data_IF_570475925628
#
_entry.id   IF_570475925628
#
_cell.length_a   1.000
_cell.length_b   1.000
_cell.length_c   1.000
_cell.angle_alpha   90.00
_cell.angle_beta   90.00
_cell.angle_gamma   90.00
#
_symmetry.space_group_name_H-M   'P 1'
#
loop_
_entity.id
_entity.type
_entity.pdbx_description
1 polymer ?
#
# COMPACT_ATOMS: atom_id res chain seq x y z
N UNK A 1 43.95 7.10 -3.90
CA UNK A 1 42.91 6.41 -3.91
C UNK A 1 42.37 7.85 -2.76
N UNK A 2 41.11 8.13 -3.38
CA UNK A 2 40.13 9.16 -2.57
C UNK A 2 39.07 8.01 -1.53
N UNK A 3 39.19 8.01 -0.55
CA UNK A 3 38.36 7.86 0.55
C UNK A 3 36.84 8.34 0.57
N UNK A 4 36.22 8.24 -0.76
CA UNK A 4 35.18 8.42 -1.12
C UNK A 4 34.16 7.83 -0.42
N UNK A 5 32.85 8.26 0.51
CA UNK A 5 31.93 7.60 0.60
C UNK A 5 31.13 7.59 -0.37
N UNK A 6 29.92 6.45 0.01
CA UNK A 6 28.54 6.32 -1.47
C UNK A 6 28.17 7.84 -0.88
N UNK A 7 27.67 8.39 -1.74
CA UNK A 7 26.96 9.58 -1.85
C UNK A 7 25.61 9.56 -1.07
N UNK A 8 24.81 8.14 -1.43
CA UNK A 8 23.77 8.20 -0.67
C UNK A 8 23.14 8.00 0.75
N UNK A 9 24.31 6.99 1.27
CA UNK A 9 24.18 6.37 2.25
C UNK A 9 25.54 6.21 3.75
N UNK A 10 26.87 7.06 3.20
CA UNK A 10 27.64 7.44 3.75
C UNK A 10 28.54 6.65 4.03
N UNK A 11 28.45 5.17 3.44
CA UNK A 11 29.69 4.04 3.89
C UNK A 11 30.82 4.09 2.60
N UNK A 12 31.93 3.55 2.94
CA UNK A 12 33.16 3.65 2.04
C UNK A 12 33.09 2.85 0.93
N UNK A 13 32.94 3.60 0.01
CA UNK A 13 33.04 3.28 -1.48
C UNK A 13 33.64 2.07 -1.78
N UNK A 14 33.32 1.06 -2.38
CA UNK A 14 33.86 -0.47 -2.89
C UNK A 14 34.35 -0.05 -4.10
N UNK A 15 35.30 -0.83 -4.76
CA UNK A 15 35.31 -0.69 -5.84
C UNK A 15 34.37 -1.86 -7.02
N UNK A 16 33.20 -0.88 -6.86
CA UNK A 16 32.09 -1.99 -7.43
C UNK A 16 31.48 -0.32 -8.28
N UNK A 17 30.79 -0.94 -9.52
CA UNK A 17 29.78 0.53 -10.48
C UNK A 17 28.36 0.91 -9.31
N UNK A 18 28.15 0.12 -8.61
CA UNK A 18 27.41 -0.01 -7.45
C UNK A 18 27.58 -0.14 -5.88
N UNK A 19 26.88 0.32 -5.13
CA UNK A 19 26.87 0.71 -3.66
C UNK A 19 26.24 -0.60 -2.85
N UNK A 20 27.30 -1.71 -2.89
CA UNK A 20 26.45 -2.72 -2.31
C UNK A 20 25.57 -2.80 -0.97
N UNK A 21 25.20 -1.74 -0.08
CA UNK A 21 24.75 -1.21 0.70
C UNK A 21 23.40 -0.53 0.16
N UNK A 22 23.42 -0.01 -0.42
CA UNK A 22 22.06 1.48 -0.83
C UNK A 22 21.42 0.76 -2.36
N UNK A 23 22.54 0.25 -3.40
CA UNK A 23 22.16 -0.27 -4.63
C UNK A 23 22.06 1.19 -5.66
N UNK A 24 22.91 2.28 -5.54
CA UNK A 24 23.03 3.60 -5.80
C UNK A 24 24.47 3.30 -6.86
N UNK A 25 24.17 3.86 -8.38
CA UNK A 25 25.16 3.02 -9.28
C UNK A 25 26.04 4.88 -8.90
N UNK A 26 27.20 4.66 -8.97
CA UNK A 26 28.39 5.81 -8.44
C UNK A 26 28.35 7.10 -8.98
N UNK A 27 28.69 5.91 -10.75
CA UNK A 27 28.39 6.99 -12.14
C UNK A 27 27.04 7.99 -12.19
N UNK A 28 26.43 7.41 -11.56
CA UNK A 28 24.89 8.44 -11.94
C UNK A 28 24.53 9.14 -10.64
N UNK A 29 24.98 9.36 -9.33
CA UNK A 29 25.23 9.91 -8.42
C UNK A 29 26.31 10.98 -8.73
N UNK A 30 27.45 10.38 -8.79
CA UNK A 30 28.64 11.52 -9.32
C UNK A 30 27.81 12.53 -10.59
N UNK A 31 27.09 12.05 -11.93
CA UNK A 31 26.98 13.05 -12.47
C UNK A 31 25.77 14.01 -12.06
N UNK A 32 24.77 13.30 -11.22
CA UNK A 32 23.66 14.18 -10.25
C UNK A 32 24.41 15.35 -9.15
N UNK A 33 25.24 15.32 -9.03
CA UNK A 33 26.28 15.58 -7.59
C UNK A 33 27.05 16.78 -8.85
N UNK A 34 27.41 16.76 -10.00
CA UNK A 34 27.87 17.80 -10.74
C UNK A 34 27.23 18.37 -11.76
N UNK A 35 25.96 18.02 -11.82
CA UNK A 35 24.84 18.75 -12.35
C UNK A 35 24.34 19.77 -11.52
N UNK A 36 24.15 19.20 -10.07
CA UNK A 36 23.71 20.44 -9.11
C UNK A 36 24.77 21.41 -8.47
N UNK A 37 26.28 21.06 -8.43
CA UNK A 37 27.40 21.54 -8.36
C UNK A 37 27.13 23.07 -9.22
N UNK A 38 27.57 22.95 -10.95
CA UNK A 38 26.87 22.97 -11.47
C UNK A 38 25.29 24.86 -12.16
N UNK A 39 24.50 23.89 -11.53
CA UNK A 39 23.33 24.90 -10.86
C UNK A 39 23.75 25.93 -10.23
N UNK A 40 24.31 25.43 -8.53
CA UNK A 40 24.83 26.40 -7.51
C UNK A 40 26.18 26.92 -8.30
N UNK A 41 26.91 26.54 -8.98
CA UNK A 41 27.61 27.72 -9.25
C UNK A 41 27.32 28.74 -10.63
N UNK A 42 26.21 28.68 -11.14
CA UNK A 42 25.87 29.24 -12.32
C UNK A 42 24.74 30.44 -11.38
N UNK A 43 24.33 29.91 -10.13
CA UNK A 43 23.63 30.74 -9.04
C UNK A 43 24.26 31.40 -8.43
N UNK A 44 25.66 31.50 -8.13
CA UNK A 44 26.83 32.17 -7.78
C UNK A 44 26.86 33.38 -8.75
N UNK A 45 26.13 34.13 -9.12
CA UNK A 45 26.66 35.43 -9.52
C UNK A 45 27.56 36.19 -8.41
N UNK A 46 28.28 37.41 -9.41
CA UNK A 46 28.80 38.29 -8.76
C UNK A 46 28.45 38.78 -7.52
N UNK A 47 29.39 38.59 -6.03
CA UNK A 47 28.98 38.80 -4.58
C UNK A 47 29.02 40.16 -4.60
N UNK A 48 27.27 40.83 -5.26
CA UNK A 48 27.05 42.06 -4.65
C UNK A 48 27.11 42.08 -3.57
N UNK A 49 27.57 43.28 -2.67
CA UNK A 49 28.25 43.09 -1.44
C UNK A 49 26.02 43.90 -0.94
N UNK A 50 24.99 43.29 -0.87
CA UNK A 50 23.71 43.97 -0.64
C UNK A 50 24.18 43.89 1.66
N UNK A 51 24.94 44.97 1.67
CA UNK A 51 24.83 44.89 2.97
C UNK A 51 23.27 45.69 3.49
N UNK A 52 22.80 45.02 4.13
CA UNK A 52 20.98 45.15 4.08
C UNK A 52 21.01 46.40 4.82
N UNK A 53 20.44 47.77 3.88
CA UNK A 53 20.06 48.95 4.18
C UNK A 53 19.16 48.28 5.42
N UNK A 54 19.81 49.51 6.53
CA UNK A 54 19.29 49.78 7.60
C UNK A 54 17.60 49.69 7.71
N UNK A 55 17.00 49.15 8.25
CA UNK A 55 15.44 49.06 7.96
C UNK A 55 14.81 50.70 8.84
N UNK A 56 14.27 50.92 7.46
CA UNK A 56 13.46 52.24 8.06
C UNK A 56 12.53 52.32 9.52
N UNK A 57 12.40 53.47 10.32
CA UNK A 57 11.78 53.04 11.29
C UNK A 57 10.05 52.97 11.53
N UNK A 58 10.06 53.32 10.18
CA UNK A 58 8.42 53.40 10.03
C UNK A 58 8.02 52.42 9.42
N UNK A 59 8.81 51.59 9.00
CA UNK A 59 7.91 50.15 8.48
C UNK A 59 7.60 49.07 9.51
N UNK A 60 6.09 48.94 9.27
CA UNK A 60 5.50 47.90 9.99
C UNK A 60 6.34 46.80 10.66
N UNK A 61 5.83 45.62 11.83
CA UNK A 61 6.67 44.95 12.57
C UNK A 61 7.22 44.22 11.17
N UNK A 62 7.86 43.25 11.01
CA UNK A 62 7.77 42.31 10.20
C UNK A 62 6.97 41.16 10.33
N UNK A 63 5.95 40.93 9.25
CA UNK A 63 5.04 40.00 9.21
C UNK A 63 6.03 38.88 9.34
N UNK A 64 5.44 37.40 10.42
CA UNK A 64 6.50 36.62 9.97
C UNK A 64 6.76 35.99 8.53
N UNK A 65 7.78 35.79 8.88
CA UNK A 65 7.97 35.22 7.30
C UNK A 65 7.29 33.76 7.07
N UNK A 66 7.10 33.76 5.93
CA UNK A 66 6.23 32.83 5.35
C UNK A 66 6.83 31.23 5.30
N UNK A 67 6.47 30.55 6.01
CA UNK A 67 6.94 29.12 5.92
C UNK A 67 6.12 28.44 5.36
N UNK A 68 6.12 28.48 3.85
CA UNK A 68 6.02 27.47 3.08
C UNK A 68 6.01 25.84 3.50
N UNK A 69 6.90 25.49 3.93
CA UNK A 69 6.94 24.02 4.21
C UNK A 69 6.40 23.72 5.42
N UNK A 70 6.36 24.70 6.84
CA UNK A 70 4.91 24.72 7.90
C UNK A 70 3.88 24.23 7.44
N UNK A 71 3.61 25.27 6.37
CA UNK A 71 1.91 24.73 5.49
C UNK A 71 1.49 24.05 5.05
N UNK A 72 2.69 23.27 4.57
CA UNK A 72 2.68 22.41 3.53
C UNK A 72 2.52 20.99 4.34
N UNK A 73 3.26 20.62 5.56
CA UNK A 73 3.17 20.05 6.30
C UNK A 73 1.93 19.67 7.31
N UNK A 74 1.40 21.14 7.56
CA UNK A 74 -0.04 21.50 7.98
C UNK A 74 -1.43 20.82 7.00
N UNK A 75 -0.97 21.00 5.95
CA UNK A 75 -1.62 20.89 4.79
C UNK A 75 -1.92 18.98 4.57
N UNK A 76 -0.94 18.51 4.32
CA UNK A 76 -0.79 17.43 4.36
C UNK A 76 -0.96 16.29 5.59
N UNK A 77 -1.10 16.46 7.11
CA UNK A 77 -1.26 16.12 7.90
C UNK A 77 -2.98 16.57 8.04
N UNK A 78 -3.71 17.02 7.63
CA UNK A 78 -4.90 17.29 7.80
C UNK A 78 -5.70 16.37 6.67
N UNK A 79 -4.69 16.68 5.62
CA UNK A 79 -5.79 15.23 4.41
C UNK A 79 -5.26 14.44 4.83
N UNK A 80 -4.18 13.68 5.71
CA UNK A 80 -4.44 12.31 6.26
C UNK A 80 -5.18 12.07 7.18
N UNK A 81 -5.54 13.30 8.18
CA UNK A 81 -6.96 13.33 8.68
C UNK A 81 -8.17 12.57 8.30
N UNK A 82 -8.48 13.67 7.18
CA UNK A 82 -9.83 14.20 6.62
C UNK A 82 -10.32 13.12 5.53
N UNK A 83 -8.97 12.54 4.39
CA UNK A 83 -9.33 12.22 3.43
C UNK A 83 -9.54 10.58 3.56
N UNK A 84 -8.64 9.78 4.60
CA UNK A 84 -9.25 8.49 4.12
C UNK A 84 -10.71 8.16 5.29
N UNK A 85 -11.11 8.38 6.14
CA UNK A 85 -12.40 8.60 6.59
C UNK A 85 -13.61 9.22 5.74
N UNK A 86 -13.34 9.82 5.10
CA UNK A 86 -14.37 10.73 4.18
C UNK A 86 -14.54 9.59 2.98
N UNK A 87 -13.36 9.45 2.08
CA UNK A 87 -13.63 8.68 0.87
C UNK A 87 -13.94 7.41 1.39
N UNK A 88 -13.42 6.42 2.68
CA UNK A 88 -14.31 5.42 2.86
C UNK A 88 -15.65 5.60 3.07
N UNK A 89 -16.19 6.33 3.54
CA UNK A 89 -17.98 7.01 4.09
C UNK A 89 -18.71 6.91 2.75
N UNK A 90 -17.92 7.90 2.03
CA UNK A 90 -18.58 8.07 0.27
C UNK A 90 -18.65 6.73 -0.43
N UNK A 91 -17.80 5.83 0.11
CA UNK A 91 -17.74 4.48 -0.72
C UNK A 91 -18.73 3.74 -0.16
N UNK A 92 -18.87 3.54 0.90
CA UNK A 92 -20.08 3.19 1.77
C UNK A 92 -21.56 3.47 1.40
N UNK A 93 -21.51 5.04 0.82
CA UNK A 93 -22.98 5.86 0.53
C UNK A 93 -23.10 5.44 -0.68
N UNK A 94 -22.29 5.26 -1.47
CA UNK A 94 -21.79 4.93 -3.45
C UNK A 94 -22.69 3.56 -2.66
N UNK A 95 -22.25 2.40 -2.63
CA UNK A 95 -22.36 0.89 -2.50
C UNK A 95 -23.38 0.91 -1.97
N UNK A 96 -24.15 2.07 -0.88
CA UNK A 96 -25.60 1.53 -0.71
C UNK A 96 -26.89 1.09 -1.63
N UNK A 97 -26.63 1.89 -2.90
CA UNK A 97 -27.46 2.06 -4.09
C UNK A 97 -26.73 0.95 -5.13
N UNK A 98 -27.90 0.54 -6.29
CA UNK A 98 -27.48 -0.69 -7.03
C UNK A 98 -27.15 0.08 -7.77
N UNK A 99 -26.86 1.39 -8.68
CA UNK A 99 -26.19 2.15 -9.87
C UNK A 99 -24.64 2.20 -9.33
N UNK A 100 -24.49 2.26 -8.16
CA UNK A 100 -23.13 3.05 -7.41
C UNK A 100 -22.20 1.72 -6.85
N UNK A 101 -23.05 0.33 -6.62
CA UNK A 101 -22.44 -0.86 -6.27
C UNK A 101 -22.41 -1.56 -7.43
N UNK A 102 -22.81 -1.79 -8.79
CA UNK A 102 -22.53 -1.99 -10.01
C UNK A 102 -21.17 -1.08 -10.40
N UNK A 103 -20.94 0.14 -10.23
CA UNK A 103 -19.81 1.04 -10.56
C UNK A 103 -18.78 0.60 -9.62
N UNK A 104 -19.15 0.72 -8.38
CA UNK A 104 -17.84 -0.24 -7.23
C UNK A 104 -17.26 -1.37 -8.07
N UNK A 105 -18.20 -2.25 -8.10
CA UNK A 105 -17.88 -3.68 -8.64
C UNK A 105 -17.29 -3.68 -10.02
N UNK A 106 -17.50 -2.80 -10.60
CA UNK A 106 -16.91 -3.11 -12.02
C UNK A 106 -15.70 -2.21 -11.88
N UNK A 107 -15.06 -0.98 -11.47
CA UNK A 107 -13.84 -0.51 -11.61
C UNK A 107 -13.09 -0.68 -10.51
N UNK A 108 -13.66 -1.48 -9.26
CA UNK A 108 -12.20 -1.56 -8.06
C UNK A 108 -12.54 -2.81 -7.76
N UNK A 109 -14.12 -3.47 -7.14
CA UNK A 109 -14.26 -4.39 -6.56
C UNK A 109 -13.93 -6.00 -7.22
N UNK A 110 -13.89 -6.38 -8.61
CA UNK A 110 -14.07 -7.67 -9.45
C UNK A 110 -12.11 -7.64 -9.45
N UNK A 111 -12.00 -6.13 -9.86
CA UNK A 111 -10.22 -6.13 -9.68
C UNK A 111 -9.55 -6.87 -8.60
N UNK A 112 -9.77 -6.00 -7.65
CA UNK A 112 -9.11 -6.39 -6.09
C UNK A 112 -10.13 -8.36 -5.71
N UNK A 113 -11.05 -8.54 -6.37
CA UNK A 113 -11.50 -10.07 -6.01
C UNK A 113 -10.33 -10.71 -6.89
N UNK A 114 -10.23 -10.84 -8.19
CA UNK A 114 -9.46 -11.36 -8.89
C UNK A 114 -7.90 -11.00 -8.51
N UNK A 115 -7.20 -10.37 -8.00
CA UNK A 115 -6.15 -9.85 -7.86
C UNK A 115 -6.07 -10.58 -6.50
N UNK A 116 -7.20 -10.95 -5.39
CA UNK A 116 -7.35 -11.72 -3.91
C UNK A 116 -6.57 -13.12 -4.37
N UNK A 117 -7.68 -13.80 -5.30
CA UNK A 117 -7.55 -14.58 -6.06
C UNK A 117 -5.93 -14.98 -6.22
N UNK A 118 -5.58 -14.55 -7.42
CA UNK A 118 -4.23 -14.76 -7.87
C UNK A 118 -3.28 -14.88 -6.72
N UNK A 119 -3.18 -13.64 -5.82
CA UNK A 119 -2.12 -13.36 -4.47
C UNK A 119 -2.42 -14.65 -3.93
N UNK A 120 -3.03 -15.41 -3.59
CA UNK A 120 -3.60 -16.44 -2.83
C UNK A 120 -2.93 -17.35 -3.68
N UNK A 121 -2.74 -17.78 -4.90
CA UNK A 121 -2.67 -18.83 -5.55
C UNK A 121 -1.06 -18.98 -5.86
N UNK A 122 -0.82 -17.65 -5.72
CA UNK A 122 0.84 -17.91 -6.19
C UNK A 122 1.34 -17.83 -4.18
N UNK A 123 0.82 -17.44 -3.66
CA UNK A 123 1.49 -17.89 -1.94
C UNK A 123 1.30 -19.46 -1.89
N UNK A 124 0.08 -20.18 -2.52
CA UNK A 124 0.49 -21.67 -2.77
C UNK A 124 0.91 -21.92 -3.57
N UNK A 125 1.90 -21.40 -4.02
CA UNK A 125 2.93 -22.17 -4.98
C UNK A 125 1.75 -22.29 -6.81
N UNK A 126 0.30 -22.00 -7.10
CA UNK A 126 0.27 -22.08 -7.84
C UNK A 126 0.19 -20.49 -9.02
N UNK A 127 0.30 -21.12 -10.51
CA UNK A 127 0.35 -20.27 -11.24
C UNK A 127 -0.67 -19.42 -11.49
N UNK A 128 -0.91 -18.07 -11.70
CA UNK A 128 -2.57 -17.55 -11.63
C UNK A 128 -1.84 -16.29 -12.34
N UNK A 129 -3.03 -15.96 -12.86
CA UNK A 129 -2.90 -14.32 -13.74
C UNK A 129 -4.40 -14.19 -13.79
N UNK A 130 -4.54 -12.71 -12.72
CA UNK A 130 -6.18 -12.13 -12.67
C UNK A 130 -6.01 -10.92 -13.95
N UNK A 131 -7.46 -11.59 -14.81
CA UNK A 131 -7.45 -11.17 -15.70
C UNK A 131 -9.11 -9.95 -15.47
N UNK A 132 -9.38 -9.12 -16.28
CA UNK A 132 -10.75 -8.78 -16.20
C UNK A 132 -12.07 -9.58 -15.74
N UNK A 133 -12.29 -10.08 -14.85
CA UNK A 133 -13.70 -10.57 -14.15
C UNK A 133 -13.07 -12.01 -13.66
N UNK A 134 -11.94 -12.70 -14.11
CA UNK A 134 -11.79 -13.33 -13.84
C UNK A 134 -10.26 -14.15 -13.92
N UNK A 135 -9.34 -15.23 -12.76
CA UNK A 135 -8.77 -14.99 -12.40
C UNK A 135 -7.78 -16.85 -13.01
N UNK A 136 -7.40 -16.76 -14.16
CA UNK A 136 -6.58 -18.33 -14.82
C UNK A 136 -5.75 -18.66 -13.88
N UNK A 137 -6.02 -20.07 -13.33
CA UNK A 137 -5.01 -20.49 -12.24
C UNK A 137 -4.74 -21.96 -13.05
N UNK A 138 -3.47 -22.44 -12.24
CA UNK A 138 -2.54 -23.43 -13.25
C UNK A 138 -3.65 -24.63 -12.29
N UNK A 139 -3.41 -26.07 -13.18
CA UNK A 139 -3.95 -27.33 -12.45
C UNK A 139 -2.85 -27.59 -11.53
N UNK A 140 -2.07 -27.67 -11.47
CA UNK A 140 -0.84 -28.07 -10.45
C UNK A 140 -0.10 -27.13 -9.94
N UNK A 141 0.66 -27.54 -9.04
CA UNK A 141 2.03 -26.34 -8.18
C UNK A 141 2.91 -26.34 -8.92
N UNK A 142 3.85 -25.03 -9.29
CA UNK A 142 4.84 -24.71 -9.63
C UNK A 142 6.16 -24.48 -8.81
N UNK A 143 6.63 -25.82 -8.32
CA UNK A 143 7.75 -25.37 -7.90
C UNK A 143 9.10 -24.41 -8.13
N UNK A 144 8.82 -24.30 -9.62
CA UNK A 144 9.64 -23.16 -10.01
C UNK A 144 9.14 -21.39 -9.64
N UNK A 145 7.91 -21.03 -9.73
CA UNK A 145 7.14 -20.27 -8.95
C UNK A 145 7.47 -19.42 -7.54
N UNK A 146 7.16 -20.87 -7.15
CA UNK A 146 7.49 -20.84 -5.46
C UNK A 146 9.39 -20.39 -5.34
N UNK A 147 10.22 -20.98 -5.81
CA UNK A 147 11.16 -20.72 -5.61
C UNK A 147 11.73 -19.28 -5.89
N UNK A 148 10.85 -18.93 -7.42
CA UNK A 148 11.44 -17.39 -7.57
C UNK A 148 10.96 -16.30 -7.03
N UNK A 149 9.65 -16.78 -6.36
CA UNK A 149 8.96 -15.57 -5.22
C UNK A 149 9.63 -15.48 -3.52
N UNK A 150 9.92 -16.40 -3.26
CA UNK A 150 10.59 -16.97 -2.24
C UNK A 150 12.12 -16.32 -2.31
N UNK A 151 13.00 -16.50 -3.51
CA UNK A 151 14.25 -15.56 -3.81
C UNK A 151 13.87 -13.97 -3.99
N UNK A 152 13.12 -13.67 -4.36
CA UNK A 152 12.51 -12.01 -4.54
C UNK A 152 12.04 -11.77 -3.10
N UNK A 153 11.21 -12.34 -2.11
CA UNK A 153 11.31 -11.90 -0.90
C UNK A 153 12.26 -12.00 0.23
N UNK A 154 13.32 -13.21 0.09
CA UNK A 154 14.61 -13.26 0.46
C UNK A 154 15.39 -12.22 0.48
N UNK A 155 15.72 -12.05 -1.12
CA UNK A 155 16.44 -10.61 -1.81
C UNK A 155 16.40 -9.38 -1.23
N UNK A 156 14.66 -9.03 -1.05
CA UNK A 156 14.23 -7.57 -0.30
C UNK A 156 14.24 -7.99 1.09
N UNK A 157 14.38 -9.19 1.71
CA UNK A 157 14.46 -9.03 3.30
C UNK A 157 15.92 -8.93 3.41
N UNK A 158 17.02 -9.19 2.45
CA UNK A 158 18.49 -9.05 2.87
C UNK A 158 19.05 -8.00 2.23
N UNK A 159 17.87 -7.22 1.74
CA UNK A 159 18.27 -5.75 1.13
C UNK A 159 17.62 -4.82 2.16
N UNK A 160 16.45 -5.02 2.86
CA UNK A 160 16.15 -4.33 3.85
C UNK A 160 17.51 -4.53 5.15
N UNK A 161 17.94 -6.02 5.93
CA UNK A 161 19.33 -6.21 6.33
C UNK A 161 20.51 -5.31 5.93
N UNK A 162 20.82 -4.73 4.68
CA UNK A 162 21.83 -4.03 4.48
C UNK A 162 21.49 -2.65 4.62
N UNK A 163 20.11 -2.47 4.61
CA UNK A 163 19.91 -1.07 4.87
C UNK A 163 19.68 -1.01 6.14
N UNK A 164 19.42 -1.36 6.96
CA UNK A 164 19.60 -1.27 8.59
C UNK A 164 18.26 -1.21 9.07
N UNK A 165 17.49 -1.73 8.28
CA UNK A 165 15.86 -1.53 8.36
C UNK A 165 15.04 -2.80 8.99
N UNK A 166 15.58 -3.01 10.29
CA UNK A 166 14.62 -4.61 11.11
C UNK A 166 13.50 -4.90 10.96
N UNK A 167 12.63 -3.92 10.59
CA UNK A 167 11.47 -3.97 10.36
C UNK A 167 10.75 -4.78 9.18
N UNK A 168 11.09 -4.19 8.34
CA UNK A 168 11.23 -4.77 6.77
C UNK A 168 11.77 -5.47 6.80
N UNK A 169 12.67 -5.87 6.72
CA UNK A 169 13.64 -7.56 7.29
C UNK A 169 13.04 -8.96 7.38
N UNK A 170 12.09 -8.56 8.56
CA UNK A 170 11.33 -9.00 9.44
C UNK A 170 10.02 -8.99 8.86
N UNK A 171 9.58 -8.04 8.41
CA UNK A 171 8.42 -8.40 7.01
C UNK A 171 8.69 -9.54 6.02
N UNK A 172 9.21 -8.93 5.16
CA UNK A 172 10.05 -9.93 3.96
C UNK A 172 10.23 -11.29 4.10
N UNK A 173 10.86 -11.59 5.57
CA UNK A 173 11.23 -12.80 5.67
C UNK A 173 9.71 -13.46 6.10
N UNK A 174 9.30 -12.77 7.15
CA UNK A 174 7.82 -13.66 7.15
C UNK A 174 7.09 -13.85 6.29
N UNK A 175 7.12 -13.06 5.46
CA UNK A 175 6.32 -13.01 3.67
C UNK A 175 7.14 -14.22 3.21
N UNK A 176 8.38 -14.74 3.12
CA UNK A 176 9.13 -15.76 2.17
C UNK A 176 8.87 -16.63 3.22
N UNK A 177 9.06 -16.95 4.48
CA UNK A 177 8.61 -18.30 5.12
C UNK A 177 6.75 -18.45 5.51
N UNK A 178 6.45 -17.53 5.33
CA UNK A 178 4.46 -17.75 4.55
C UNK A 178 4.34 -18.59 3.53
N UNK A 179 4.96 -18.26 2.54
CA UNK A 179 5.06 -18.63 1.17
C UNK A 179 5.62 -19.79 0.99
N UNK A 180 6.60 -20.44 1.72
CA UNK A 180 7.50 -21.64 1.52
C UNK A 180 6.66 -22.52 2.60
N UNK A 181 5.51 -21.93 3.98
CA UNK A 181 4.97 -22.81 4.52
C UNK A 181 3.56 -23.38 3.86
N UNK A 182 3.09 -22.43 3.28
CA UNK A 182 1.78 -22.27 2.50
C UNK A 182 1.99 -23.28 1.17
N UNK A 183 2.86 -23.21 0.41
CA UNK A 183 3.41 -23.98 -1.16
C UNK A 183 3.53 -25.51 -0.82
N UNK A 184 4.22 -25.87 0.72
CA UNK A 184 4.54 -26.92 1.25
C UNK A 184 3.64 -27.33 1.65
N UNK A 185 2.77 -26.88 2.60
CA UNK A 185 1.85 -27.58 3.18
C UNK A 185 0.39 -27.77 3.10
N UNK A 186 0.15 -27.02 2.38
CA UNK A 186 -1.60 -27.17 1.61
C UNK A 186 -1.80 -28.02 0.89
N UNK A 187 -2.56 -29.04 1.09
CA UNK A 187 -3.10 -30.13 0.00
C UNK A 187 -3.48 -29.30 -1.28
N UNK A 188 -4.14 -29.98 -2.39
CA UNK A 188 -4.93 -29.51 -3.61
C UNK A 188 -5.99 -28.90 -3.47
N UNK A 189 -6.73 -29.49 -2.34
CA UNK A 189 -8.29 -28.98 -1.58
C UNK A 189 -8.08 -28.11 -1.06
N UNK A 190 -6.88 -28.16 0.04
CA UNK A 190 -6.99 -26.81 0.72
C UNK A 190 -6.68 -25.77 0.40
N UNK A 191 -5.80 -25.83 -0.62
CA UNK A 191 -5.52 -24.20 -1.26
C UNK A 191 -6.48 -24.16 -2.61
N UNK A 192 -7.36 -25.21 -2.73
CA UNK A 192 -8.47 -24.69 -3.63
C UNK A 192 -9.52 -23.74 -2.91
N UNK A 193 -10.09 -24.77 -1.76
CA UNK A 193 -10.83 -23.51 -0.85
C UNK A 193 -10.24 -22.12 -0.05
N UNK A 194 -8.65 -22.11 0.07
CA UNK A 194 -8.61 -20.81 0.61
C UNK A 194 -8.27 -19.72 -0.71
N UNK A 195 -7.53 -20.26 -1.80
CA UNK A 195 -7.43 -19.48 -3.18
C UNK A 195 -9.30 -18.57 -3.58
N UNK A 196 -10.37 -19.78 -3.11
CA UNK A 196 -11.70 -19.33 -4.03
C UNK A 196 -12.12 -18.50 -2.14
N UNK A 197 -11.59 -18.76 -1.26
CA UNK A 197 -11.77 -17.71 0.04
C UNK A 197 -11.35 -16.52 -0.31
N UNK A 198 -10.10 -16.30 -0.87
CA UNK A 198 -9.24 -14.78 -0.84
C UNK A 198 -9.78 -14.41 -1.90
N UNK A 199 -11.14 -14.77 -2.91
CA UNK A 199 -11.50 -13.54 -3.92
C UNK A 199 -11.84 -12.65 -3.09
N UNK A 200 -13.26 -12.70 -2.03
CA UNK A 200 -13.52 -11.70 -1.35
C UNK A 200 -12.63 -11.20 -0.14
N UNK A 201 -11.66 -12.49 0.27
CA UNK A 201 -11.70 -11.74 1.56
C UNK A 201 -9.88 -11.63 1.18
N UNK A 202 -9.11 -11.63 0.05
CA UNK A 202 -8.29 -10.72 -0.37
C UNK A 202 -8.82 -9.64 -1.07
N UNK A 203 -9.56 -9.03 -1.69
CA UNK A 203 -10.33 -8.11 -1.55
C UNK A 203 -10.41 -6.98 -0.16
N UNK A 204 -10.79 -7.65 0.48
CA UNK A 204 -10.85 -6.62 1.64
C UNK A 204 -9.27 -6.58 2.40
N UNK A 205 -8.42 -7.57 2.30
CA UNK A 205 -6.85 -7.19 2.81
C UNK A 205 -6.49 -6.20 1.79
N UNK A 206 -6.56 -6.39 0.52
CA UNK A 206 -6.21 -5.21 -0.68
C UNK A 206 -6.68 -4.35 -0.56
N UNK A 207 -7.53 -4.11 0.18
CA UNK A 207 -8.42 -2.48 -0.03
C UNK A 207 -7.59 -2.01 0.94
N UNK A 208 -7.49 -2.76 2.26
CA UNK A 208 -7.54 -1.85 3.32
C UNK A 208 -5.77 -1.78 3.54
N UNK A 209 -4.87 -2.26 2.78
CA UNK A 209 -3.72 -1.89 2.31
C UNK A 209 -3.36 -0.71 1.07
N UNK A 210 -4.30 -1.02 0.30
CA UNK A 210 -4.19 0.12 -0.48
C UNK A 210 -4.64 1.76 0.01
N UNK A 211 -5.57 1.37 1.04
CA UNK A 211 -6.27 2.91 1.63
C UNK A 211 -4.63 3.04 2.73
N UNK A 212 -3.73 2.13 3.24
CA UNK A 212 -3.08 2.50 4.14
C UNK A 212 -1.65 3.29 3.35
N UNK A 213 -1.71 3.23 2.09
CA UNK A 213 -0.56 3.74 1.13
C UNK A 213 -0.29 5.36 1.72
N UNK A 214 -1.87 6.38 1.75
CA UNK A 214 -2.39 7.25 1.66
C UNK A 214 -1.42 7.67 3.13
N UNK A 215 -1.03 6.41 4.25
CA UNK A 215 0.05 7.09 5.07
C UNK A 215 1.70 6.52 4.82
N UNK A 216 1.98 6.38 3.59
CA UNK A 216 3.50 6.40 3.66
C UNK A 216 4.41 8.09 3.68
N UNK A 217 5.58 7.28 4.16
CA UNK A 217 6.45 8.92 4.32
C UNK A 217 6.46 9.74 2.92
N UNK A 218 6.78 11.16 3.47
CA UNK A 218 6.98 12.14 2.34
C UNK A 218 8.16 11.93 1.57
N UNK A 219 7.99 11.96 0.51
CA UNK A 219 9.54 11.96 -0.10
C UNK A 219 9.43 10.58 -1.60
N UNK A 220 8.23 9.91 -1.19
CA UNK A 220 8.40 8.49 -1.63
C UNK A 220 7.45 8.61 -2.89
N UNK A 221 7.56 7.82 -3.92
CA UNK A 221 6.71 7.93 -5.40
C UNK A 221 5.56 8.10 -5.02
N UNK A 222 5.55 6.43 -4.36
CA UNK A 222 3.82 6.69 -3.67
C UNK A 222 3.26 7.93 -3.52
N UNK A 223 3.82 8.39 -2.29
CA UNK A 223 3.08 9.98 -2.13
C UNK A 223 3.79 11.59 -2.74
N UNK A 224 4.41 11.37 -3.84
CA UNK A 224 4.30 12.00 -4.74
C UNK A 224 3.24 11.95 -6.06
N UNK A 225 2.54 12.87 -6.19
CA UNK A 225 1.60 13.11 -7.30
C UNK A 225 0.14 12.29 -6.71
N UNK A 226 -0.70 12.19 -7.81
CA UNK A 226 -2.09 11.59 -8.08
C UNK A 226 -2.02 10.24 -7.06
N UNK A 227 -1.36 9.21 -7.47
CA UNK A 227 -1.50 8.05 -7.24
C UNK A 227 -2.00 7.62 -6.03
N UNK A 228 -1.48 8.08 -4.51
CA UNK A 228 -1.97 8.26 -3.59
C UNK A 228 -3.71 8.33 -3.11
N UNK A 229 -3.54 9.35 -3.69
CA UNK A 229 -5.20 9.35 -4.50
C UNK A 229 -6.28 8.23 -4.93
N UNK A 230 -5.53 8.00 -6.49
CA UNK A 230 -6.28 6.88 -6.97
C UNK A 230 -6.07 5.68 -6.04
N UNK A 231 -5.12 5.11 -5.30
CA UNK A 231 -4.89 3.89 -4.41
C UNK A 231 -6.32 4.56 -3.56
N UNK A 232 -6.01 5.19 -2.73
CA UNK A 232 -6.86 5.46 -1.70
C UNK A 232 -8.73 5.32 -2.22
N UNK A 233 -9.18 5.82 -3.31
CA UNK A 233 -10.13 5.70 -3.94
C UNK A 233 -10.58 4.10 -4.46
N UNK A 234 -9.47 3.13 -4.90
CA UNK A 234 -9.57 1.87 -5.23
C UNK A 234 -9.62 1.45 -4.05
N UNK A 235 -9.00 1.64 -3.22
CA UNK A 235 -8.72 0.52 -2.07
C UNK A 235 -10.58 0.65 -1.27
N UNK A 236 -10.99 2.20 -1.15
CA UNK A 236 -12.00 2.26 -0.13
C UNK A 236 -13.32 1.55 -1.21
N UNK A 237 -12.95 1.79 -2.38
CA UNK A 237 -14.53 1.33 -2.93
C UNK A 237 -14.60 0.08 -3.32
N UNK A 238 -13.49 -0.73 -3.14
CA UNK A 238 -13.20 -2.29 -3.66
C UNK A 238 -13.72 -2.51 -2.39
N UNK A 239 -13.27 -2.47 -0.81
CA UNK A 239 -13.10 -2.57 0.46
C UNK A 239 -14.85 -3.01 0.67
N UNK A 240 -16.03 -1.52 0.23
CA UNK A 240 -16.94 -1.39 0.69
C UNK A 240 -17.87 -2.26 0.05
N UNK A 241 -17.35 -2.12 -1.31
CA UNK A 241 -18.27 -2.75 -2.57
C UNK A 241 -18.46 -4.70 -1.67
N UNK A 242 -17.09 -5.09 -1.64
CA UNK A 242 -17.15 -6.17 -0.77
C UNK A 242 -17.75 -6.58 0.15
N UNK A 243 -17.45 -5.76 1.14
CA UNK A 243 -17.64 -5.79 2.73
C UNK A 243 -19.67 -5.76 2.79
N UNK A 244 -20.27 -4.81 2.38
CA UNK A 244 -21.70 -4.70 2.16
C UNK A 244 -22.23 -5.73 1.86
N UNK A 245 -22.53 -6.37 0.94
CA UNK A 245 -23.04 -7.59 0.67
C UNK A 245 -22.94 -8.53 1.99
N UNK A 246 -21.81 -8.67 2.31
CA UNK A 246 -21.73 -9.21 3.62
C UNK A 246 -22.03 -8.71 4.93
N UNK A 247 -22.00 -7.63 5.38
CA UNK A 247 -22.73 -7.36 6.18
C UNK A 247 -24.35 -7.15 6.34
N UNK A 248 -25.00 -6.71 5.16
CA UNK A 248 -26.12 -7.00 4.93
C UNK A 248 -26.63 -9.03 5.21
N UNK A 249 -25.79 -9.46 4.69
CA UNK A 249 -25.75 -10.95 4.59
C UNK A 249 -26.21 -11.01 6.35
N UNK A 250 -26.19 -10.31 6.98
CA UNK A 250 -26.22 -10.56 8.97
C UNK A 250 -27.91 -11.41 8.90
N UNK A 251 -28.30 -10.32 8.05
CA UNK A 251 -30.14 -10.28 8.25
C UNK A 251 -30.92 -10.83 7.52
N UNK A 252 -30.01 -10.59 5.87
CA UNK A 252 -30.86 -11.33 5.12
C UNK A 252 -29.81 -12.14 3.86
N UNK A 253 -29.73 -13.51 3.87
CA UNK A 253 -29.15 -14.50 3.09
C UNK A 253 -29.16 -14.50 1.77
N UNK A 254 -30.26 -13.80 1.15
CA UNK A 254 -30.14 -13.60 0.16
C UNK A 254 -28.98 -12.64 -0.92
N UNK A 255 -28.96 -11.62 0.08
CA UNK A 255 -27.67 -10.96 -0.22
C UNK A 255 -26.13 -11.57 -0.97
N UNK A 256 -26.30 -12.94 -0.32
CA UNK A 256 -25.13 -13.69 -0.54
C UNK A 256 -24.99 -13.83 -2.20
N UNK A 257 -24.14 -13.38 -2.61
CA UNK A 257 -24.08 -13.92 -4.49
C UNK A 257 -23.74 -15.58 -4.39
N UNK A 258 -24.88 -16.52 -4.51
CA UNK A 258 -25.18 -17.85 -4.98
C UNK A 258 -25.45 -17.57 -5.65
N UNK A 259 -25.17 -19.12 -6.80
CA UNK A 259 -25.35 -19.17 -7.81
C UNK A 259 -24.35 -20.05 -8.98
N UNK A 260 -24.55 -19.72 -10.46
CA UNK A 260 -23.80 -20.24 -11.48
C UNK A 260 -23.49 -18.71 -12.50
N UNK A 261 -22.44 -18.81 -12.72
CA UNK A 261 -21.64 -17.46 -13.69
C UNK A 261 -21.19 -18.62 -14.37
N UNK A 262 -22.23 -17.63 -16.33
CA UNK A 262 -21.92 -18.33 -16.96
C UNK A 262 -20.62 -18.41 -17.59
N UNK A 263 -20.44 -19.31 -18.40
CA UNK A 263 -18.77 -19.57 -18.62
C UNK A 263 -18.02 -19.64 -17.92
N UNK A 264 -17.99 -19.64 -16.74
CA UNK A 264 -16.97 -20.02 -15.77
C UNK A 264 -17.32 -21.18 -14.60
N UNK A 265 -18.83 -20.94 -14.07
CA UNK A 265 -19.11 -22.15 -13.29
C UNK A 265 -20.03 -21.77 -11.96
N UNK A 266 -19.52 -22.43 -10.97
CA UNK A 266 -20.18 -21.84 -9.84
C UNK A 266 -19.27 -20.44 -9.19
N UNK A 267 -20.67 -19.60 -8.37
CA UNK A 267 -19.77 -18.40 -7.53
C UNK A 267 -18.96 -18.70 -6.11
N UNK A 268 -18.15 -17.72 -6.04
CA UNK A 268 -17.03 -19.18 -5.32
C UNK A 268 -17.93 -18.71 -3.89
N UNK A 269 -18.77 -18.06 -3.65
CA UNK A 269 -19.85 -18.70 -2.02
C UNK A 269 -20.55 -19.53 -2.66
N UNK A 270 -20.88 -20.56 -3.65
CA UNK A 270 -21.30 -21.17 -3.86
C UNK A 270 -20.18 -22.57 -3.79
N UNK A 271 -19.23 -22.38 -4.56
CA UNK A 271 -18.02 -23.29 -4.25
C UNK A 271 -17.74 -23.60 -2.70
N UNK A 272 -17.59 -22.46 -1.86
CA UNK A 272 -17.15 -22.23 -0.46
C UNK A 272 -17.98 -23.49 0.75
N UNK A 273 -19.79 -23.28 -0.32
CA UNK A 273 -20.53 -24.29 0.40
C UNK A 273 -21.18 -25.75 -0.04
N UNK A 274 -20.92 -25.81 -1.39
CA UNK A 274 -21.26 -26.99 -1.86
C UNK A 274 -19.94 -27.64 -2.58
N UNK A 275 -18.93 -27.19 -2.48
CA UNK A 275 -17.22 -28.67 -2.86
C UNK A 275 -16.62 -28.04 -1.68
N UNK A 276 -16.22 -26.70 -0.96
CA UNK A 276 -15.47 -27.40 0.28
C UNK A 276 -16.42 -26.78 1.75
N UNK A 277 -17.07 -27.40 1.85
CA UNK A 277 -17.99 -28.02 2.99
C UNK A 277 -18.26 -26.73 4.25
N UNK A 278 -18.04 -25.05 3.28
CA UNK A 278 -18.10 -24.23 4.81
C UNK A 278 -19.50 -23.99 5.13
N UNK A 279 -20.30 -23.83 5.96
CA UNK A 279 -21.21 -23.24 6.22
C UNK A 279 -21.62 -22.12 6.17
N UNK A 280 -22.59 -21.63 5.89
CA UNK A 280 -23.25 -19.90 4.91
C UNK A 280 -23.26 -19.08 6.62
N UNK A 281 -22.90 -19.61 7.63
CA UNK A 281 -23.23 -18.66 9.14
C UNK A 281 -21.24 -18.68 9.31
N UNK A 282 -20.81 -20.06 8.92
CA UNK A 282 -19.03 -19.68 9.26
C UNK A 282 -18.65 -18.45 8.04
N UNK A 283 -19.01 -18.63 6.95
CA UNK A 283 -18.50 -17.73 5.79
C UNK A 283 -19.06 -16.08 6.15
N UNK A 284 -19.83 -15.78 6.64
CA UNK A 284 -20.44 -14.76 6.95
C UNK A 284 -19.75 -13.92 7.85
N UNK A 285 -19.93 -14.95 8.92
CA UNK A 285 -19.01 -14.79 10.61
C UNK A 285 -17.14 -14.28 9.85
N UNK A 286 -16.46 -15.11 8.96
CA UNK A 286 -15.23 -15.27 8.59
C UNK A 286 -14.94 -13.91 8.20
N UNK A 287 -15.87 -13.65 6.46
CA UNK A 287 -15.45 -12.46 5.65
C UNK A 287 -15.40 -10.76 6.57
N UNK A 288 -17.02 -11.02 7.31
CA UNK A 288 -16.40 -9.96 8.78
C UNK A 288 -15.53 -9.70 9.93
N UNK A 289 -14.95 -10.88 10.34
CA UNK A 289 -14.07 -10.71 10.86
C UNK A 289 -12.88 -10.48 10.21
N UNK A 290 -12.13 -10.77 8.93
CA UNK A 290 -11.22 -10.41 7.70
C UNK A 290 -11.39 -8.67 7.49
N UNK A 291 -13.01 -8.43 7.11
CA UNK A 291 -12.97 -6.95 6.98
C UNK A 291 -12.96 -6.30 8.08
N UNK A 292 -12.86 -6.67 9.64
CA UNK A 292 -13.14 -5.53 11.30
C UNK A 292 -11.72 -5.70 11.01
N UNK A 293 -10.52 -6.69 11.11
CA UNK A 293 -9.31 -6.50 11.32
C UNK A 293 -8.53 -6.08 10.32
N UNK A 294 -8.66 -6.04 9.03
CA UNK A 294 -8.45 -5.17 7.56
C UNK A 294 -8.30 -3.49 8.37
N UNK A 295 -9.66 -3.33 8.75
CA UNK A 295 -10.19 -2.29 9.48
C UNK A 295 -9.44 -1.89 10.51
N UNK A 296 -9.36 -2.35 11.26
CA UNK A 296 -8.85 -1.94 12.78
C UNK A 296 -7.37 -2.08 12.73
N UNK A 297 -6.52 -2.65 11.07
CA UNK A 297 -5.15 -2.24 11.33
C UNK A 297 -5.05 -0.98 10.29
N UNK A 298 -5.73 -0.66 9.45
CA UNK A 298 -6.09 0.52 8.67
C UNK A 298 -6.22 1.88 9.88
N UNK A 299 -7.28 1.66 10.87
CA UNK A 299 -7.53 2.09 11.93
C UNK A 299 -6.31 2.42 12.52
N UNK A 300 -5.49 1.68 13.22
CA UNK A 300 -4.31 1.76 14.15
C UNK A 300 -3.52 2.81 13.26
N UNK A 301 -3.42 2.84 11.75
CA UNK A 301 -2.26 3.45 11.04
C UNK A 301 -2.72 4.75 11.05
N UNK A 302 -3.95 4.93 10.87
CA UNK A 302 -4.35 6.24 10.94
C UNK A 302 -4.50 7.05 12.85
N UNK A 303 -4.94 6.14 13.91
CA UNK A 303 -4.66 7.09 15.07
C UNK A 303 -3.44 7.08 15.49
N UNK A 304 -2.02 6.48 14.82
CA UNK A 304 -0.81 6.96 15.09
C UNK A 304 0.00 7.85 14.55
N UNK A 305 -0.76 8.36 12.97
CA UNK A 305 -0.92 9.30 12.66
C UNK A 305 -1.79 10.89 13.20
N UNK A 306 -2.55 10.67 13.74
CA UNK A 306 -3.86 11.74 14.03
C UNK A 306 -2.81 11.83 15.16
N UNK A 307 -2.29 11.40 16.13
CA UNK A 307 -1.91 11.29 17.56
C UNK A 307 -0.24 12.36 17.55
N UNK A 308 0.48 11.89 16.42
CA UNK A 308 1.40 12.50 15.88
C UNK A 308 1.41 14.32 15.43
N UNK A 309 0.19 14.22 14.68
CA UNK A 309 -0.26 15.55 14.04
C UNK A 309 -0.70 16.30 15.28
N UNK A 310 -1.23 15.74 16.23
CA UNK A 310 -1.74 16.12 17.19
C UNK A 310 -0.68 16.96 18.33
N UNK A 311 0.20 16.05 18.60
CA UNK A 311 1.20 16.07 19.74
C UNK A 311 2.49 17.36 18.82
N UNK A 312 2.65 17.34 17.37
CA UNK A 312 3.30 18.05 16.74
C UNK A 312 1.92 19.67 16.96
N UNK A 313 1.12 20.12 17.24
CA UNK A 313 0.11 21.31 17.23
C UNK A 313 0.63 21.98 18.38
N UNK A 314 0.81 21.10 19.47
CA UNK A 314 1.25 21.18 20.50
C UNK A 314 2.61 21.78 21.49
N UNK A 315 3.45 21.49 20.40
CA UNK A 315 4.71 22.01 20.84
C UNK A 315 4.88 23.44 20.74
N UNK A 316 5.08 24.33 21.57
CA UNK A 316 5.52 25.70 21.64
C UNK A 316 6.27 26.15 20.43
N UNK A 317 6.51 26.45 19.61
CA UNK A 317 6.77 26.49 17.81
C UNK A 317 6.56 26.30 16.95
N UNK A 318 5.56 25.95 16.79
CA UNK A 318 4.92 25.64 15.41
C UNK A 318 4.07 26.48 14.74
N UNK A 319 4.14 27.73 15.57
CA UNK A 319 3.41 28.95 15.22
C UNK A 319 4.13 30.00 15.24
N UNK A 320 5.69 29.74 15.26
CA UNK A 320 6.67 31.17 14.71
C UNK A 320 7.19 31.19 13.00
#
# INVERSE_FOLDING_TARGET
MSDAACPRCGVPRVPAPECPRCGVIYARAEARARQLAALTAEQAGPAFDFSAPERPPHLPPETPAWDGDAEERATEARLRLIAPPVVLGLSFLLVSTKPGAFIARVTSGMWLHELGHAVCAWLCGYSAVPLPWFTSIGGTKSPMLTLLFVAFWSYLAYRAHRAGQPFRRGAFASIAALHLLLAAALGRSQAQAAITFFGDGGALLLGAALMSTFYVAPGSRLHQGALRWGLLGIGALGFADVLMPWLRAVGDRDEIPFGRIEGIGLSDPSKLVDVHGITVGGMVRTYLAVGALALLATAAIYVVHAVRFAWQLRQPGAQR
#
